data_IF_433008277700
#
_entry.id   IF_433008277700
#
_cell.length_a   1.000
_cell.length_b   1.000
_cell.length_c   1.000
_cell.angle_alpha   90.00
_cell.angle_beta   90.00
_cell.angle_gamma   90.00
#
_symmetry.space_group_name_H-M   'P 1'
#
loop_
_entity.id
_entity.type
_entity.pdbx_description
1 polymer ?
#
# COMPACT_ATOMS: atom_id res chain seq x y z
N UNK A 1 -20.76 -6.95 -1.93
CA UNK A 1 -22.25 -6.86 -2.75
C UNK A 1 -22.21 -8.27 -3.40
N UNK A 2 -22.73 -8.97 -3.78
CA UNK A 2 -23.52 -9.99 -4.22
C UNK A 2 -23.67 -9.35 -5.70
N UNK A 3 -22.81 -9.50 -7.03
CA UNK A 3 -23.67 -9.35 -8.09
C UNK A 3 -23.59 -10.34 -9.18
N UNK A 4 -24.21 -10.96 -10.22
CA UNK A 4 -24.11 -11.69 -10.80
C UNK A 4 -23.67 -13.07 -10.21
N UNK A 5 -24.10 -13.55 -8.98
CA UNK A 5 -23.80 -14.59 -8.35
C UNK A 5 -22.17 -14.68 -7.58
N UNK A 6 -21.74 -13.56 -7.43
CA UNK A 6 -20.48 -13.19 -7.42
C UNK A 6 -19.91 -12.45 -6.25
N UNK A 7 -19.24 -12.75 -5.06
CA UNK A 7 -18.86 -12.02 -4.25
C UNK A 7 -18.10 -10.80 -4.79
N UNK A 8 -18.88 -9.40 -4.70
CA UNK A 8 -17.44 -8.16 -5.23
C UNK A 8 -17.27 -7.17 -3.87
N UNK A 9 -15.95 -6.75 -3.61
CA UNK A 9 -15.34 -6.21 -2.45
C UNK A 9 -15.56 -5.13 -3.60
N UNK A 10 -16.34 -3.41 -3.35
CA UNK A 10 -15.42 -2.28 -3.44
C UNK A 10 -14.94 -1.59 -2.47
N UNK A 11 -13.95 -0.70 -2.47
CA UNK A 11 -12.81 -0.23 -2.37
C UNK A 11 -12.57 1.26 -2.90
N UNK A 12 -11.88 2.11 -2.16
CA UNK A 12 -11.87 3.43 -2.94
C UNK A 12 -10.87 3.35 -3.72
N UNK A 13 -10.84 3.82 -4.85
CA UNK A 13 -9.56 4.00 -6.37
C UNK A 13 -8.73 4.66 -5.36
N UNK A 14 -7.39 4.04 -5.54
CA UNK A 14 -6.20 4.80 -5.19
C UNK A 14 -5.35 4.92 -6.68
N UNK A 15 -5.06 6.08 -7.25
CA UNK A 15 -4.95 5.77 -8.66
C UNK A 15 -3.00 6.11 -8.95
N UNK A 16 -2.70 5.83 -7.85
CA UNK A 16 -0.86 5.66 -7.68
C UNK A 16 -0.29 4.38 -8.27
N UNK A 17 -1.20 3.64 -7.86
CA UNK A 17 -1.04 2.69 -8.29
C UNK A 17 0.05 1.68 -7.19
N UNK A 18 0.94 0.35 -6.83
CA UNK A 18 1.25 -0.58 -6.54
C UNK A 18 2.55 0.13 -5.84
N UNK A 19 3.22 0.01 -4.56
CA UNK A 19 4.72 0.49 -4.05
C UNK A 19 5.33 -0.55 -5.02
N UNK A 20 4.83 -1.80 -5.73
CA UNK A 20 5.99 -2.58 -6.56
C UNK A 20 6.11 -2.30 -7.73
N UNK A 21 5.08 -1.35 -8.26
CA UNK A 21 5.17 -0.92 -9.57
C UNK A 21 6.02 -0.06 -9.56
N UNK A 22 5.87 1.23 -8.69
CA UNK A 22 6.96 2.17 -8.45
C UNK A 22 8.44 2.00 -8.16
N UNK A 23 8.54 0.96 -7.59
CA UNK A 23 9.87 0.40 -7.38
C UNK A 23 10.05 -0.51 -8.43
N UNK A 24 9.57 -0.55 -9.47
CA UNK A 24 10.09 -1.05 -10.78
C UNK A 24 10.12 -0.08 -11.50
N UNK A 25 9.47 1.33 -11.66
CA UNK A 25 9.51 2.03 -12.63
C UNK A 25 10.82 3.26 -12.39
N UNK A 26 11.35 3.04 -11.32
CA UNK A 26 12.32 3.71 -11.34
C UNK A 26 14.02 3.24 -11.61
N UNK A 27 14.59 4.83 -12.33
CA UNK A 27 15.97 3.78 -12.55
C UNK A 27 17.46 3.75 -11.15
N UNK A 28 16.61 2.70 -10.93
CA UNK A 28 17.72 2.35 -9.76
C UNK A 28 16.40 1.95 -8.48
N UNK A 29 17.38 1.77 -7.41
CA UNK A 29 16.75 1.27 -5.76
C UNK A 29 16.18 2.74 -5.35
N UNK A 30 15.63 2.91 -4.65
CA UNK A 30 14.87 4.06 -3.95
C UNK A 30 15.78 4.69 -3.29
N UNK A 31 16.69 6.52 -3.26
CA UNK A 31 17.17 6.74 -2.70
C UNK A 31 16.46 6.73 -0.69
N UNK A 32 17.53 6.44 0.12
CA UNK A 32 17.33 6.04 0.94
C UNK A 32 15.88 6.59 2.24
N UNK A 33 16.32 8.27 1.44
CA UNK A 33 14.92 9.02 2.54
C UNK A 33 13.85 8.66 2.21
N UNK A 34 13.52 8.09 0.89
CA UNK A 34 12.00 8.13 -0.29
C UNK A 34 11.50 6.83 0.82
N UNK A 35 12.90 5.55 1.07
CA UNK A 35 12.58 4.24 1.39
C UNK A 35 12.26 4.33 3.20
N UNK A 36 12.50 5.25 3.52
CA UNK A 36 12.67 5.50 5.26
C UNK A 36 10.96 5.94 5.59
N UNK A 37 10.58 7.32 4.63
CA UNK A 37 9.33 7.82 4.58
C UNK A 37 8.25 6.48 4.27
N UNK A 38 8.54 5.87 3.37
CA UNK A 38 7.34 4.83 2.89
C UNK A 38 7.64 3.79 3.90
N UNK A 39 8.55 3.36 5.00
CA UNK A 39 8.38 2.47 5.92
C UNK A 39 7.47 3.11 6.91
N UNK A 40 8.20 4.34 7.39
CA UNK A 40 7.01 5.00 8.60
C UNK A 40 5.65 4.90 8.28
N UNK A 41 5.25 5.06 6.97
CA UNK A 41 4.03 5.46 6.66
C UNK A 41 3.29 4.07 6.90
N UNK A 42 4.07 2.95 6.18
CA UNK A 42 3.57 1.16 6.14
C UNK A 42 3.42 1.15 7.77
N UNK A 43 4.55 1.26 8.50
CA UNK A 43 4.86 1.38 9.91
C UNK A 43 3.63 1.79 10.50
N UNK A 44 2.97 3.04 10.73
CA UNK A 44 2.04 3.24 11.42
C UNK A 44 0.45 2.84 11.16
N UNK A 45 0.40 2.81 9.25
CA UNK A 45 -1.18 1.68 8.98
C UNK A 45 -0.92 0.22 9.66
N UNK A 46 0.40 -0.19 9.53
CA UNK A 46 -0.01 -1.74 10.43
C UNK A 46 -0.18 -1.48 12.18
N UNK A 47 0.54 -0.79 12.76
CA UNK A 47 0.42 -0.20 14.54
C UNK A 47 -0.88 0.18 14.53
N UNK A 48 -1.67 0.66 13.36
CA UNK A 48 -3.13 0.64 13.74
C UNK A 48 -4.22 0.14 13.88
N UNK A 49 -3.58 -0.84 12.40
CA UNK A 49 -4.12 -2.41 12.83
C UNK A 49 -3.92 -3.29 13.83
N UNK A 50 -2.75 -3.50 14.18
CA UNK A 50 -2.39 -4.44 15.58
C UNK A 50 -3.04 -3.60 16.75
N UNK A 51 -3.28 -2.39 16.62
CA UNK A 51 -4.39 -1.60 18.27
C UNK A 51 -5.19 -2.48 18.17
N UNK A 52 -6.00 -2.66 16.76
CA UNK A 52 -7.74 -3.68 16.70
C UNK A 52 -7.28 -4.60 16.48
N UNK A 53 -6.36 -5.38 16.94
CA UNK A 53 -5.90 -7.63 17.15
C UNK A 53 -5.97 -7.36 15.34
N UNK A 54 -5.81 -6.87 14.39
CA UNK A 54 -6.00 -7.23 13.00
C UNK A 54 -4.02 -7.42 12.48
N UNK A 55 -4.02 -8.67 12.20
CA UNK A 55 -2.94 -8.93 11.35
C UNK A 55 -3.07 -9.03 10.02
N UNK A 56 -2.25 -8.37 9.38
CA UNK A 56 -2.35 -8.63 8.17
C UNK A 56 -2.11 -9.47 7.14
N UNK A 57 -0.89 -10.46 7.56
CA UNK A 57 -0.73 -11.53 7.20
C UNK A 57 0.12 -11.62 5.51
N UNK A 58 -0.50 -10.58 4.71
CA UNK A 58 0.66 -10.07 3.21
C UNK A 58 0.86 -9.04 3.28
N UNK A 59 1.94 -8.90 4.12
CA UNK A 59 2.68 -7.35 4.21
C UNK A 59 3.63 -7.39 2.90
N UNK A 60 3.64 -6.65 1.78
CA UNK A 60 4.77 -6.41 0.68
C UNK A 60 4.26 -6.19 -0.52
N UNK A 61 5.37 -4.48 -1.04
CA UNK A 61 5.42 -3.99 -2.21
C UNK A 61 3.67 -3.83 -2.63
N UNK A 62 3.27 -4.84 -3.06
CA UNK A 62 2.36 -5.30 -3.78
C UNK A 62 0.93 -4.86 -3.66
N UNK A 63 0.79 -4.70 -1.78
CA UNK A 63 -0.47 -4.82 -0.98
C UNK A 63 -0.42 -3.42 -0.56
N UNK A 64 0.29 -2.33 -1.15
CA UNK A 64 0.82 -1.16 -0.56
C UNK A 64 0.69 -0.33 -1.26
N UNK A 65 -1.03 0.76 -2.01
CA UNK A 65 -1.02 1.58 -2.86
C UNK A 65 -0.63 3.08 -2.15
N UNK A 66 0.06 3.49 -3.64
CA UNK A 66 0.19 5.14 -3.59
C UNK A 66 -0.74 5.91 -4.59
N UNK A 67 -0.50 7.04 -3.12
CA UNK A 67 -1.93 8.02 -3.85
C UNK A 67 -1.00 9.02 -4.48
N UNK A 68 -1.37 9.76 -5.73
CA UNK A 68 -0.79 10.56 -7.14
C UNK A 68 -0.03 11.44 -6.46
N UNK A 69 0.06 11.77 -5.37
CA UNK A 69 0.62 13.11 -4.89
C UNK A 69 1.74 13.33 -3.89
N UNK A 70 1.98 11.55 -3.99
CA UNK A 70 3.60 11.06 -2.61
C UNK A 70 3.80 12.39 -2.24
N UNK A 71 3.13 12.66 -1.31
CA UNK A 71 3.78 13.39 -0.71
C UNK A 71 5.13 12.61 0.69
N UNK A 72 6.12 12.38 -0.15
CA UNK A 72 7.43 11.58 0.59
C UNK A 72 8.00 13.52 1.11
#
# INVERSE_FOLDING_TARGET
RELDGLLRIFVEWIPGGTLKDWIRGQAGAPILADALDLGLQLLDGLAYAHERGLVHRDVKPANCLLTPDLEL
#
